data_IF_179549609523
#
_entry.id   IF_179549609523
#
_cell.length_a   1.000
_cell.length_b   1.000
_cell.length_c   1.000
_cell.angle_alpha   90.00
_cell.angle_beta   90.00
_cell.angle_gamma   90.00
#
_symmetry.space_group_name_H-M   'P 1'
#
loop_
_entity.id
_entity.type
_entity.pdbx_description
1 polymer ?
#
# COMPACT_ATOMS: atom_id res chain seq x y z
N UNK A 1 40.35 -20.56 14.07
CA UNK A 1 39.49 -19.03 14.40
C UNK A 1 38.83 -18.77 13.33
N UNK A 2 37.53 -19.16 13.12
CA UNK A 2 36.75 -18.55 11.37
C UNK A 2 36.12 -17.16 11.78
N UNK A 3 36.22 -16.23 11.03
CA UNK A 3 34.92 -15.50 10.83
C UNK A 3 34.05 -15.69 10.54
N UNK A 4 32.71 -15.46 10.98
CA UNK A 4 31.40 -15.79 10.98
C UNK A 4 30.85 -14.25 11.34
N UNK A 5 29.99 -13.32 10.55
CA UNK A 5 29.44 -13.66 9.28
C UNK A 5 29.37 -12.11 8.72
N UNK A 6 29.67 -12.26 7.75
CA UNK A 6 29.09 -11.22 6.57
C UNK A 6 27.62 -10.47 6.38
N UNK A 7 27.39 -9.80 6.31
CA UNK A 7 26.03 -8.72 6.75
C UNK A 7 25.56 -9.13 5.52
N UNK A 8 24.51 -10.38 5.23
CA UNK A 8 23.08 -10.63 4.48
C UNK A 8 22.26 -10.13 4.84
N UNK A 9 22.13 -8.67 4.64
CA UNK A 9 20.92 -7.83 5.09
C UNK A 9 19.62 -8.45 4.12
N UNK A 10 18.79 -8.64 4.08
CA UNK A 10 17.42 -8.44 3.63
C UNK A 10 16.88 -8.41 2.54
N UNK A 11 17.88 -8.16 1.17
CA UNK A 11 17.08 -7.54 0.20
C UNK A 11 15.73 -8.99 -0.17
N UNK A 12 15.45 -10.05 -0.04
CA UNK A 12 14.72 -10.25 0.08
C UNK A 12 13.03 -9.38 0.91
N UNK A 13 13.27 -9.43 1.97
CA UNK A 13 12.62 -8.45 2.60
C UNK A 13 12.04 -7.05 2.11
N UNK A 14 13.10 -6.79 1.55
CA UNK A 14 12.34 -5.52 1.18
C UNK A 14 11.86 -5.30 -0.26
N UNK A 15 12.18 -6.61 -1.08
CA UNK A 15 11.09 -7.31 -2.21
C UNK A 15 9.66 -7.62 -1.90
N UNK A 16 9.48 -8.38 -0.74
CA UNK A 16 7.99 -8.53 0.03
C UNK A 16 7.61 -7.58 0.17
N UNK A 17 7.88 -6.12 0.50
CA UNK A 17 7.19 -5.06 0.58
C UNK A 17 6.38 -4.52 -0.77
N UNK A 18 7.76 -4.38 -1.69
CA UNK A 18 7.13 -4.16 -3.12
C UNK A 18 6.01 -4.78 -3.51
N UNK A 19 6.07 -6.22 -3.24
CA UNK A 19 5.32 -7.13 -3.72
C UNK A 19 3.68 -7.08 -2.80
N UNK A 20 3.55 -6.85 -1.72
CA UNK A 20 2.48 -7.09 -0.53
C UNK A 20 2.48 -6.22 0.10
N UNK A 21 2.43 -4.67 0.31
CA UNK A 21 1.81 -3.78 1.14
C UNK A 21 0.47 -4.65 2.30
N UNK A 22 0.01 -5.59 2.05
CA UNK A 22 -1.30 -6.00 3.17
C UNK A 22 -0.82 -7.22 3.49
N UNK A 23 0.54 -7.80 3.76
CA UNK A 23 0.78 -8.83 5.03
C UNK A 23 1.17 -8.20 5.95
N UNK A 24 1.16 -6.86 6.21
CA UNK A 24 1.53 -6.63 7.27
C UNK A 24 0.75 -5.41 7.72
N UNK A 25 1.04 -4.99 9.01
CA UNK A 25 1.02 -3.83 9.28
C UNK A 25 1.38 -2.44 8.75
N UNK A 26 0.53 -1.16 8.50
CA UNK A 26 1.69 0.30 7.83
C UNK A 26 2.79 0.55 7.96
N UNK A 27 2.84 0.66 9.58
CA UNK A 27 3.77 0.88 10.25
C UNK A 27 5.19 0.01 10.28
N UNK A 28 4.96 -1.23 9.99
CA UNK A 28 6.24 -2.12 9.76
C UNK A 28 6.56 -2.19 7.97
N UNK A 29 6.15 -1.36 7.17
CA UNK A 29 6.54 -1.61 5.88
C UNK A 29 7.81 -0.41 5.98
N UNK A 30 8.77 -0.98 5.09
CA UNK A 30 9.89 0.07 4.84
C UNK A 30 9.38 1.33 4.24
N UNK A 31 9.61 2.20 4.46
CA UNK A 31 8.69 3.63 4.21
C UNK A 31 10.01 4.26 4.12
N UNK A 32 10.17 4.54 2.13
CA UNK A 32 10.81 5.47 1.91
C UNK A 32 11.03 7.01 2.25
N UNK A 33 11.81 7.77 2.86
CA UNK A 33 11.66 9.09 3.11
C UNK A 33 12.02 9.44 1.48
N UNK A 34 11.48 10.61 1.02
CA UNK A 34 11.57 11.04 0.16
C UNK A 34 11.61 12.53 0.00
N UNK A 35 11.98 13.53 -0.62
CA UNK A 35 12.18 15.18 -0.80
C UNK A 35 10.69 15.33 -1.51
N UNK A 36 10.35 14.48 -2.66
CA UNK A 36 9.18 14.72 -3.37
C UNK A 36 7.39 14.92 -2.83
N UNK A 37 7.53 13.80 -1.98
CA UNK A 37 6.25 13.35 -1.28
C UNK A 37 6.44 14.30 -0.09
N UNK A 38 4.46 14.64 0.62
CA UNK A 38 4.49 15.19 1.99
C UNK A 38 5.09 14.43 2.72
N UNK A 39 5.45 14.85 3.89
CA UNK A 39 5.52 13.76 5.01
C UNK A 39 4.26 12.73 5.25
N UNK A 40 4.77 11.38 5.82
CA UNK A 40 4.28 10.57 5.97
C UNK A 40 3.17 10.06 4.70
N UNK A 41 3.26 10.22 3.60
CA UNK A 41 3.38 9.70 2.54
C UNK A 41 4.18 8.94 1.34
N UNK A 42 3.61 7.65 1.40
CA UNK A 42 3.78 6.95 0.31
C UNK A 42 3.29 6.42 -0.86
N UNK A 43 4.05 5.96 -1.72
CA UNK A 43 3.67 5.14 -2.86
C UNK A 43 3.96 4.00 -3.40
N UNK A 44 3.39 2.91 -3.46
CA UNK A 44 3.93 1.22 -3.32
C UNK A 44 3.03 0.67 -5.39
N UNK A 45 3.45 0.27 -5.88
CA UNK A 45 3.32 -0.63 -7.07
C UNK A 45 2.85 -2.11 -6.77
N UNK A 46 1.76 -2.57 -6.27
CA UNK A 46 1.69 -3.99 -5.68
C UNK A 46 1.38 -4.94 -6.69
N UNK A 47 1.74 -6.28 -6.74
CA UNK A 47 0.91 -7.00 -7.39
C UNK A 47 -0.55 -7.58 -7.27
N UNK A 48 -1.56 -7.59 -7.93
CA UNK A 48 -2.77 -7.68 -7.74
C UNK A 48 -3.02 -9.60 -7.51
N UNK A 49 -3.13 -9.53 -5.69
CA UNK A 49 -2.40 -10.96 -4.71
C UNK A 49 -4.26 -11.10 -4.30
N UNK A 50 -4.66 -12.54 -4.23
CA UNK A 50 -6.25 -13.07 -3.57
C UNK A 50 -5.73 -12.45 -2.33
N UNK A 51 -6.22 -11.52 -1.75
CA UNK A 51 -6.33 -10.53 -0.80
C UNK A 51 -7.08 -11.01 0.74
N UNK A 52 -6.20 -12.03 1.68
CA UNK A 52 -6.97 -11.60 3.07
C UNK A 52 -6.30 -9.97 4.01
N UNK A 53 -7.08 -9.35 3.45
CA UNK A 53 -6.36 -8.16 3.96
C UNK A 53 -6.58 -8.02 5.32
N UNK A 54 -5.87 -7.98 6.25
CA UNK A 54 -6.36 -8.46 8.27
C UNK A 54 -6.10 -6.63 8.01
N UNK A 55 -6.97 -6.39 9.06
CA UNK A 55 -7.40 -4.75 9.01
C UNK A 55 -7.54 -3.85 8.41
N UNK A 56 -7.26 -3.85 6.81
CA UNK A 56 -7.65 -2.90 5.90
C UNK A 56 -9.33 -3.16 5.90
N UNK A 57 -9.74 -1.99 6.10
CA UNK A 57 -11.55 -2.11 5.57
C UNK A 57 -11.62 -0.86 4.25
N UNK A 58 -12.48 -1.28 3.16
CA UNK A 58 -12.68 -0.47 2.62
C UNK A 58 -13.43 0.91 3.17
N UNK A 59 -13.57 1.93 2.54
CA UNK A 59 -14.63 2.97 2.96
C UNK A 59 -15.44 3.98 2.39
N UNK A 60 -16.48 3.84 2.27
CA UNK A 60 -17.15 4.61 1.07
C UNK A 60 -17.16 3.84 -0.27
N UNK A 61 -17.55 4.46 -1.55
CA UNK A 61 -17.85 3.71 -2.60
C UNK A 61 -17.22 3.77 -3.33
N UNK A 62 -17.03 2.38 -4.50
CA UNK A 62 -15.64 2.47 -5.33
C UNK A 62 -15.90 3.40 -6.66
N UNK A 63 -15.36 4.73 -6.77
CA UNK A 63 -15.12 5.48 -7.38
C UNK A 63 -14.17 5.60 -8.99
N UNK A 64 -14.93 5.88 -10.28
CA UNK A 64 -13.74 5.97 -11.13
C UNK A 64 -12.94 6.82 -11.34
N UNK A 65 -11.90 7.00 -11.84
CA UNK A 65 -10.76 7.36 -12.27
C UNK A 65 -10.70 7.83 -13.22
N UNK A 66 -10.83 9.41 -13.95
CA UNK A 66 -11.47 9.66 -15.19
C UNK A 66 -9.89 11.06 -15.75
N UNK A 67 -9.70 10.53 -16.75
CA UNK A 67 -9.07 10.94 -17.16
C UNK A 67 -8.84 12.87 -17.59
N UNK A 68 -8.35 13.43 -16.95
CA UNK A 68 -8.54 14.68 -17.34
C UNK A 68 -8.36 15.50 -18.55
N UNK A 69 -7.84 14.63 -19.86
CA UNK A 69 -7.60 15.18 -20.68
C UNK A 69 -8.42 14.48 -21.87
N UNK A 70 -8.89 13.34 -21.63
CA UNK A 70 -9.62 12.69 -22.71
C UNK A 70 -11.36 12.56 -22.22
N UNK A 71 -11.67 12.47 -20.55
CA UNK A 71 -12.68 12.48 -20.19
C UNK A 71 -13.15 10.89 -20.07
N UNK A 72 -12.25 10.41 -20.42
CA UNK A 72 -12.54 9.18 -20.18
C UNK A 72 -12.38 8.22 -18.81
N UNK A 73 -12.73 7.27 -19.00
CA UNK A 73 -12.75 6.32 -17.70
C UNK A 73 -11.41 5.66 -17.95
N UNK A 74 -9.84 5.80 -17.00
CA UNK A 74 -8.95 5.30 -17.14
C UNK A 74 -8.43 3.72 -15.88
N UNK A 75 -9.54 4.13 -14.86
CA UNK A 75 -9.23 3.16 -13.56
C UNK A 75 -10.66 3.55 -12.86
N UNK A 76 -10.33 2.71 -11.73
CA UNK A 76 -11.32 2.62 -10.55
C UNK A 76 -10.29 3.25 -9.30
N UNK A 77 -10.85 3.80 -8.00
CA UNK A 77 -10.18 4.49 -6.68
C UNK A 77 -11.02 3.64 -5.95
N UNK A 78 -10.30 3.22 -4.46
CA UNK A 78 -11.13 2.70 -3.47
C UNK A 78 -9.99 3.82 -2.15
N UNK A 79 -11.14 4.19 -0.96
CA UNK A 79 -10.49 4.67 0.16
C UNK A 79 -10.31 2.81 1.26
N UNK A 80 -9.24 3.22 1.75
CA UNK A 80 -9.12 1.88 2.83
C UNK A 80 -8.64 2.52 4.06
N UNK A 81 -9.03 1.90 5.31
CA UNK A 81 -8.53 2.44 6.87
C UNK A 81 -8.02 1.32 6.97
N UNK A 82 -7.17 1.48 8.07
CA UNK A 82 -6.48 0.47 8.87
C UNK A 82 -7.22 0.29 10.07
N UNK A 83 -7.19 -0.81 10.74
CA UNK A 83 -7.76 -0.99 12.34
C UNK A 83 -7.04 -2.19 12.72
N UNK A 84 -6.88 -1.50 14.26
CA UNK A 84 -5.31 -2.73 14.96
C UNK A 84 -7.02 -3.65 15.45
N UNK A 85 -6.22 -4.93 14.94
CA UNK A 85 -6.93 -6.32 16.22
C UNK A 85 -7.23 -6.23 17.57
N UNK A 86 -8.15 -6.07 17.69
CA UNK A 86 -9.01 -6.29 19.13
C UNK A 86 -9.44 -4.61 19.34
N UNK A 87 -9.13 -3.85 18.64
CA UNK A 87 -10.10 -2.28 18.73
C UNK A 87 -10.51 -1.88 17.92
N UNK A 88 -11.76 -2.45 16.99
CA UNK A 88 -12.13 -1.87 16.03
C UNK A 88 -12.91 -0.46 16.28
N UNK A 89 -12.84 0.28 17.13
CA UNK A 89 -13.06 1.27 17.47
C UNK A 89 -11.98 2.75 17.33
N UNK A 90 -11.05 2.02 17.85
CA UNK A 90 -9.90 2.59 17.62
C UNK A 90 -9.30 2.68 15.93
N UNK A 91 -9.26 3.87 14.98
CA UNK A 91 -8.73 3.88 13.54
C UNK A 91 -7.20 4.47 14.28
N UNK A 92 -5.96 3.50 13.55
CA UNK A 92 -4.63 3.67 13.47
C UNK A 92 -4.45 5.27 13.02
N UNK A 93 -5.71 6.07 12.30
CA UNK A 93 -4.72 7.13 11.38
C UNK A 93 -4.01 6.60 10.19
N UNK A 94 -3.98 5.31 10.12
CA UNK A 94 -3.40 4.94 8.89
C UNK A 94 -5.04 4.81 7.48
N UNK A 95 -4.29 5.30 6.60
CA UNK A 95 -5.65 5.38 5.10
C UNK A 95 -4.64 5.18 4.14
N UNK A 96 -4.96 4.25 2.82
CA UNK A 96 -4.79 3.67 1.87
C UNK A 96 -5.52 4.50 0.56
N UNK A 97 -5.40 4.70 -0.53
CA UNK A 97 -6.02 4.82 -1.84
C UNK A 97 -5.39 4.25 -2.25
N UNK A 98 -6.19 2.97 -2.96
CA UNK A 98 -5.90 1.79 -4.08
C UNK A 98 -6.70 2.46 -5.48
N UNK A 99 -5.63 2.44 -6.56
CA UNK A 99 -5.97 2.61 -7.60
C UNK A 99 -5.64 1.47 -8.63
N UNK A 100 -6.80 1.41 -9.68
CA UNK A 100 -6.39 -0.22 -10.45
C UNK A 100 -6.78 1.09 -12.06
N UNK A 101 -5.90 0.46 -12.77
CA UNK A 101 -6.06 0.53 -14.55
C UNK A 101 -7.17 0.07 -14.91
N UNK A 102 -7.80 0.16 -15.75
CA UNK A 102 -8.56 -0.60 -16.50
C UNK A 102 -7.49 -1.60 -17.94
N UNK A 103 -6.56 -1.25 -18.50
CA UNK A 103 -5.85 -1.80 -19.40
C UNK A 103 -4.92 -2.48 -18.46
N UNK A 104 -3.96 -2.96 -17.05
CA UNK A 104 -3.17 -3.35 -16.23
C UNK A 104 -4.30 -3.59 -15.15
N UNK A 105 -4.67 -4.57 -15.35
CA UNK A 105 -5.30 -5.39 -14.03
C UNK A 105 -4.53 -6.01 -12.88
N UNK A 106 -3.12 -6.53 -12.96
CA UNK A 106 -2.70 -7.19 -12.69
C UNK A 106 -1.50 -6.25 -11.40
N UNK A 107 -1.80 -4.71 -11.58
CA UNK A 107 -0.84 -4.01 -10.45
C UNK A 107 -1.89 -2.90 -9.88
N UNK A 108 -1.69 -2.98 -9.08
CA UNK A 108 -2.37 -1.78 -7.80
C UNK A 108 -1.56 -0.91 -7.57
N UNK A 109 -1.71 0.59 -8.13
CA UNK A 109 -1.29 1.66 -7.15
C UNK A 109 -1.59 2.06 -5.93
N UNK A 110 -1.03 2.20 -5.17
CA UNK A 110 -1.73 1.87 -3.47
C UNK A 110 -0.71 3.44 -3.21
N UNK A 111 -1.41 4.63 -2.85
CA UNK A 111 -0.94 6.04 -1.71
C UNK A 111 -0.78 5.65 -0.70
N UNK A 112 -0.10 5.53 0.06
CA UNK A 112 -0.60 5.09 2.06
C UNK A 112 0.05 6.16 2.46
N UNK A 113 -0.77 7.14 3.79
CA UNK A 113 -0.81 7.55 4.26
C UNK A 113 -0.73 7.35 5.99
N UNK A 114 0.30 7.92 6.70
CA UNK A 114 0.21 7.67 8.57
C UNK A 114 -0.23 8.89 8.88
N UNK A 115 -0.71 8.34 10.21
CA UNK A 115 -1.43 9.71 10.93
C UNK A 115 -0.39 10.80 10.99
#
# INVERSE_FOLDING_TARGET
MMPMTEEFYDEEEELEDRDNIYAKEPWRLNHTENDIFEPNEWFYFVKRTNRKVKGWKATGELKDVVSKKTGEVIGKKRNLRFYVEGDESKTSGWTMREYSSIGNQNQRLCHLKGP
#
